data_IF_949678786512
#
_entry.id   IF_949678786512
#
_cell.length_a   1.000
_cell.length_b   1.000
_cell.length_c   1.000
_cell.angle_alpha   90.00
_cell.angle_beta   90.00
_cell.angle_gamma   90.00
#
_symmetry.space_group_name_H-M   'P 1'
#
loop_
_entity.id
_entity.type
_entity.pdbx_description
1 polymer ?
#
# COMPACT_ATOMS: atom_id res chain seq x y z
N UNK A 1 -9.94 13.17 23.04
CA UNK A 1 -11.08 11.90 23.55
C UNK A 1 -11.21 11.52 22.31
N UNK A 2 -11.12 10.17 22.00
CA UNK A 2 -11.86 9.77 20.08
C UNK A 2 -13.53 9.71 20.48
N UNK A 3 -14.13 10.51 19.51
CA UNK A 3 -15.52 9.98 19.57
C UNK A 3 -15.86 9.64 18.25
N UNK A 4 -16.96 8.52 18.34
CA UNK A 4 -17.17 8.57 17.35
C UNK A 4 -18.85 9.13 17.03
N UNK A 5 -18.92 9.59 15.12
CA UNK A 5 -20.24 9.58 15.41
C UNK A 5 -21.16 8.74 14.79
N UNK A 6 -22.51 8.63 15.53
CA UNK A 6 -22.92 7.61 14.68
C UNK A 6 -24.34 7.76 15.02
N UNK A 7 -25.45 7.62 13.41
CA UNK A 7 -26.78 7.82 13.46
C UNK A 7 -27.72 7.01 14.01
N UNK A 8 -28.64 6.78 15.02
CA UNK A 8 -29.13 6.48 15.83
C UNK A 8 -31.07 6.92 15.13
N UNK A 9 -32.17 6.27 14.87
CA UNK A 9 -33.26 7.05 14.29
C UNK A 9 -32.69 8.23 13.54
N UNK A 10 -32.13 8.31 12.69
CA UNK A 10 -31.98 9.54 12.19
C UNK A 10 -31.41 10.69 12.89
N UNK A 11 -30.63 10.49 13.95
CA UNK A 11 -30.34 11.61 15.21
C UNK A 11 -29.17 11.27 15.08
N UNK A 12 -27.91 11.96 14.91
CA UNK A 12 -26.37 11.90 15.13
C UNK A 12 -26.30 12.05 16.26
N UNK A 13 -25.27 10.93 16.84
CA UNK A 13 -24.94 11.40 18.02
C UNK A 13 -23.68 11.38 18.12
N UNK A 14 -22.82 12.29 19.49
CA UNK A 14 -21.74 11.94 18.98
C UNK A 14 -20.95 11.31 20.60
N UNK A 15 -20.40 9.83 19.64
CA UNK A 15 -20.24 9.34 21.31
C UNK A 15 -18.92 9.19 21.85
N UNK A 16 -18.59 9.51 22.97
CA UNK A 16 -16.88 9.74 23.36
C UNK A 16 -16.47 8.12 24.08
N UNK A 17 -15.43 7.76 23.14
CA UNK A 17 -14.75 6.32 23.09
C UNK A 17 -14.84 5.66 24.59
N UNK A 18 -14.44 6.83 25.20
CA UNK A 18 -13.64 6.81 26.34
C UNK A 18 -14.74 6.68 27.72
N UNK A 19 -16.09 7.19 27.47
CA UNK A 19 -17.52 6.83 27.98
C UNK A 19 -18.22 5.38 28.10
N UNK A 20 -17.63 4.47 27.23
CA UNK A 20 -17.90 3.01 26.36
C UNK A 20 -17.84 2.03 27.68
N UNK A 21 -18.55 1.09 28.29
CA UNK A 21 -17.96 0.06 28.26
C UNK A 21 -16.67 -0.68 28.02
N UNK A 22 -15.84 -1.34 29.11
CA UNK A 22 -14.73 -1.64 29.24
C UNK A 22 -14.60 -2.97 27.72
N UNK A 23 -16.06 -3.91 28.01
CA UNK A 23 -16.33 -4.48 26.63
C UNK A 23 -16.35 -4.04 25.43
N UNK A 24 -17.11 -3.29 25.24
CA UNK A 24 -17.57 -2.16 23.94
C UNK A 24 -16.06 -1.62 23.41
N UNK A 25 -15.14 -1.42 24.22
CA UNK A 25 -13.39 -0.92 24.57
C UNK A 25 -12.73 -1.50 23.50
N UNK A 26 -12.71 -2.52 23.84
CA UNK A 26 -12.30 -4.05 23.96
C UNK A 26 -12.71 -4.60 22.34
N UNK A 27 -14.19 -4.40 22.07
CA UNK A 27 -14.65 -4.73 20.24
C UNK A 27 -14.13 -3.86 19.71
N UNK A 28 -14.04 -2.56 19.90
CA UNK A 28 -13.73 -1.90 18.87
C UNK A 28 -11.94 -1.40 18.44
N UNK A 29 -10.98 -2.14 19.48
CA UNK A 29 -10.00 -2.09 19.44
C UNK A 29 -9.56 -3.35 19.01
N UNK A 30 -10.51 -4.34 18.60
CA UNK A 30 -10.38 -6.02 17.90
C UNK A 30 -10.43 -5.46 16.63
N UNK A 31 -11.91 -4.34 16.13
CA UNK A 31 -12.28 -4.20 15.13
C UNK A 31 -10.93 -3.42 14.44
N UNK A 32 -10.72 -2.06 15.18
CA UNK A 32 -9.30 -1.43 14.53
C UNK A 32 -8.48 -3.05 13.81
N UNK A 33 -8.15 -3.64 14.87
CA UNK A 33 -6.56 -4.56 14.46
C UNK A 33 -7.02 -5.30 13.05
N UNK A 34 -8.37 -6.04 13.32
CA UNK A 34 -9.30 -6.89 12.34
C UNK A 34 -9.35 -5.97 10.60
N UNK A 35 -9.69 -4.22 10.98
CA UNK A 35 -9.43 -3.59 9.77
C UNK A 35 -8.27 -3.39 8.60
N UNK A 36 -7.68 -3.08 9.88
CA UNK A 36 -5.90 -2.75 9.80
C UNK A 36 -4.69 -3.90 8.91
N UNK A 37 -5.28 -5.11 9.64
CA UNK A 37 -4.98 -6.33 9.02
C UNK A 37 -5.66 -6.56 7.60
N UNK A 38 -6.99 -6.37 7.24
CA UNK A 38 -7.43 -6.52 5.82
C UNK A 38 -6.83 -5.52 4.78
N UNK A 39 -6.59 -4.41 5.28
CA UNK A 39 -5.93 -3.15 4.79
C UNK A 39 -4.70 -3.92 3.98
N UNK A 40 -4.04 -3.94 5.34
CA UNK A 40 -2.48 -4.29 4.80
C UNK A 40 -2.36 -5.51 4.01
N UNK A 41 -3.30 -6.33 4.07
CA UNK A 41 -3.52 -7.55 3.53
C UNK A 41 -4.18 -7.05 1.72
N UNK A 42 -4.75 -6.33 1.98
CA UNK A 42 -4.94 -5.99 0.15
C UNK A 42 -4.07 -4.99 -0.44
N UNK A 43 -3.11 -4.17 0.28
CA UNK A 43 -2.20 -3.22 -0.42
C UNK A 43 -1.20 -4.43 -0.73
N UNK A 44 -0.92 -5.29 -0.02
CA UNK A 44 0.15 -6.18 -0.31
C UNK A 44 -0.40 -7.14 -1.24
N UNK A 45 -1.49 -8.02 -1.53
CA UNK A 45 -2.36 -8.35 -2.95
C UNK A 45 -2.01 -7.30 -4.08
N UNK A 46 -2.42 -6.05 -4.02
CA UNK A 46 -2.22 -5.52 -5.02
C UNK A 46 -0.97 -5.04 -5.81
N UNK A 47 0.30 -5.10 -4.62
CA UNK A 47 1.46 -4.45 -4.59
C UNK A 47 2.44 -5.73 -6.00
N UNK A 48 2.12 -7.63 -4.91
CA UNK A 48 1.94 -8.41 -6.30
C UNK A 48 1.83 -8.28 -6.88
N UNK A 49 0.62 -8.24 -7.50
CA UNK A 49 0.31 -8.08 -8.98
C UNK A 49 0.41 -6.64 -9.38
N UNK A 50 1.04 -5.90 -9.23
CA UNK A 50 1.60 -4.76 -9.43
C UNK A 50 -0.15 -3.50 -9.99
N UNK A 51 -0.64 -4.08 -8.88
CA UNK A 51 -2.39 -3.19 -9.38
C UNK A 51 -2.96 -2.18 -8.54
N UNK A 52 -1.76 -1.15 -9.68
CA UNK A 52 -1.89 0.27 -9.67
C UNK A 52 -1.73 1.28 -10.81
N UNK A 53 -2.57 2.16 -10.75
CA UNK A 53 -2.76 2.85 -12.03
C UNK A 53 -1.46 3.85 -12.39
N UNK A 54 -0.72 3.50 -13.32
CA UNK A 54 -0.02 4.53 -13.53
C UNK A 54 -0.44 5.91 -14.12
N UNK A 55 -0.78 7.26 -13.73
CA UNK A 55 -0.92 8.32 -14.02
C UNK A 55 0.09 9.22 -14.43
N UNK A 56 0.94 9.29 -14.40
CA UNK A 56 2.59 9.98 -15.30
C UNK A 56 4.03 9.22 -14.58
N UNK A 57 4.75 8.73 -15.84
CA UNK A 57 6.22 8.57 -15.03
C UNK A 57 7.42 9.05 -15.74
N UNK A 58 8.43 9.32 -15.14
CA UNK A 58 9.81 9.64 -15.83
C UNK A 58 10.05 8.14 -16.13
N UNK A 59 10.77 7.99 -17.10
CA UNK A 59 11.95 6.78 -17.61
C UNK A 59 13.35 7.10 -17.70
N UNK A 60 14.37 6.46 -17.59
CA UNK A 60 15.81 6.81 -17.77
C UNK A 60 16.16 6.67 -19.65
N UNK A 61 17.20 6.55 -19.89
CA UNK A 61 17.53 6.05 -21.64
C UNK A 61 17.08 4.64 -21.61
N UNK A 62 17.16 3.66 -20.84
CA UNK A 62 16.90 2.25 -20.95
C UNK A 62 15.30 2.07 -20.87
N UNK A 63 14.32 3.02 -20.91
CA UNK A 63 13.10 3.22 -20.27
C UNK A 63 12.38 2.14 -19.82
N UNK A 64 13.14 2.11 -18.65
CA UNK A 64 12.75 2.12 -17.34
C UNK A 64 12.30 3.12 -16.34
N UNK A 65 10.86 2.87 -15.88
CA UNK A 65 10.69 4.04 -14.91
C UNK A 65 11.66 3.91 -13.74
N UNK A 66 11.88 5.32 -13.69
CA UNK A 66 12.85 5.97 -12.37
C UNK A 66 11.65 6.42 -11.34
N UNK A 67 10.76 6.81 -11.47
CA UNK A 67 9.41 7.53 -10.27
C UNK A 67 8.11 7.98 -11.10
N UNK A 68 7.37 7.44 -10.54
CA UNK A 68 6.07 7.42 -11.31
C UNK A 68 4.80 7.71 -10.16
N UNK A 69 3.75 9.03 -10.46
CA UNK A 69 2.71 9.13 -9.71
C UNK A 69 1.86 7.87 -10.12
N UNK A 70 1.06 7.41 -8.91
CA UNK A 70 0.50 5.94 -8.63
C UNK A 70 -0.93 6.22 -8.34
N UNK A 71 -2.30 5.70 -8.55
CA UNK A 71 -3.13 5.48 -7.77
C UNK A 71 -3.42 3.86 -7.92
N UNK A 72 -3.50 3.74 -6.58
CA UNK A 72 -4.52 2.26 -5.87
C UNK A 72 -5.83 1.90 -6.41
N UNK A 73 -6.30 0.72 -6.16
CA UNK A 73 -7.11 0.23 -7.00
C UNK A 73 -8.63 0.89 -5.40
N UNK A 74 -8.09 1.21 -4.37
CA UNK A 74 -9.18 1.45 -3.48
C UNK A 74 -8.95 3.31 -3.93
N UNK A 75 -8.18 3.77 -4.57
CA UNK A 75 -8.75 5.35 -4.86
C UNK A 75 -7.18 6.25 -4.18
N UNK A 76 -6.41 5.09 -2.99
CA UNK A 76 -5.29 6.11 -2.71
C UNK A 76 -4.20 6.23 -3.71
N UNK A 77 -3.85 8.02 -3.82
CA UNK A 77 -2.83 8.33 -4.43
C UNK A 77 -1.37 7.35 -3.75
N UNK A 78 -0.15 7.39 -4.60
CA UNK A 78 1.19 7.23 -4.34
C UNK A 78 1.98 7.89 -5.24
N UNK A 79 3.65 7.23 -5.06
CA UNK A 79 4.62 7.46 -5.69
C UNK A 79 5.21 6.28 -5.48
N UNK A 80 5.28 5.50 -6.70
CA UNK A 80 6.35 5.18 -7.20
C UNK A 80 7.97 4.98 -7.36
N UNK A 81 9.10 4.06 -6.97
CA UNK A 81 10.18 4.83 -7.00
C UNK A 81 10.93 3.59 -7.55
N UNK A 82 12.04 3.64 -8.58
CA UNK A 82 13.00 2.21 -9.04
C UNK A 82 14.40 2.39 -7.80
N UNK A 83 14.16 1.53 -7.44
CA UNK A 83 15.23 1.55 -6.62
C UNK A 83 16.66 0.20 -7.01
N UNK A 84 15.69 -0.88 -8.02
CA UNK A 84 17.43 -0.88 -9.10
C UNK A 84 16.73 -1.49 -10.24
N UNK A 85 16.93 -0.57 -11.42
CA UNK A 85 17.06 -0.98 -12.98
C UNK A 85 17.42 -2.02 -13.75
N UNK A 86 17.36 -2.48 -14.13
CA UNK A 86 17.96 -3.86 -14.28
C UNK A 86 19.20 -3.59 -15.57
N UNK A 87 20.12 -3.67 -15.50
CA UNK A 87 21.15 -3.29 -16.37
C UNK A 87 21.32 -4.43 -17.49
N UNK A 88 20.96 -5.54 -17.38
CA UNK A 88 20.84 -6.72 -18.18
C UNK A 88 19.64 -6.88 -19.06
N UNK A 89 18.72 -6.31 -18.43
CA UNK A 89 17.45 -6.50 -19.11
C UNK A 89 17.11 -4.88 -19.26
N UNK A 90 16.90 -4.20 -20.53
CA UNK A 90 16.88 -2.49 -20.51
C UNK A 90 15.75 -2.44 -20.30
N UNK A 91 14.84 -1.58 -19.42
CA UNK A 91 13.10 -1.29 -19.46
C UNK A 91 12.89 -1.83 -17.62
N UNK A 92 13.29 -3.01 -17.78
CA UNK A 92 13.25 -3.66 -16.39
C UNK A 92 13.56 -3.69 -15.09
N UNK A 93 12.45 -3.16 -14.30
CA UNK A 93 13.02 -3.17 -12.75
C UNK A 93 13.07 -4.45 -12.19
N UNK A 94 14.40 -4.57 -11.07
CA UNK A 94 14.62 -5.74 -10.20
C UNK A 94 14.53 -4.79 -8.83
N UNK A 95 14.09 -4.30 -8.35
CA UNK A 95 13.72 -3.39 -7.22
C UNK A 95 12.87 -1.92 -7.27
N UNK A 96 12.48 -1.94 -6.48
CA UNK A 96 11.06 -0.89 -6.48
C UNK A 96 10.55 -0.77 -4.64
N UNK A 97 10.30 0.40 -4.54
CA UNK A 97 9.07 0.59 -3.56
C UNK A 97 7.86 1.84 -4.05
N UNK A 98 6.78 1.79 -3.62
CA UNK A 98 5.51 2.34 -3.76
C UNK A 98 4.82 2.90 -2.77
N UNK A 99 3.93 4.21 -2.55
CA UNK A 99 3.85 4.89 -1.51
C UNK A 99 2.15 4.60 -1.46
N UNK A 100 1.52 4.48 -0.40
CA UNK A 100 -0.28 4.52 -0.64
C UNK A 100 -0.45 5.14 0.57
N UNK A 101 -0.85 6.25 0.16
CA UNK A 101 -1.34 7.74 1.24
C UNK A 101 -3.12 7.39 0.77
N UNK A 102 -3.34 7.18 1.94
CA UNK A 102 -5.10 7.12 2.08
C UNK A 102 -5.17 7.73 3.31
N UNK A 103 -6.96 8.48 3.14
CA UNK A 103 -7.01 9.52 4.49
C UNK A 103 -6.39 10.32 5.59
N UNK A 104 -4.62 10.74 4.97
CA UNK A 104 -3.76 10.98 5.99
C UNK A 104 -2.43 9.70 6.36
N UNK A 105 -2.86 8.50 6.43
CA UNK A 105 -2.77 7.87 6.41
C UNK A 105 -1.00 7.06 5.25
N UNK A 106 -0.12 6.98 5.14
CA UNK A 106 0.78 6.70 4.45
C UNK A 106 1.35 5.11 4.79
N UNK A 107 1.83 4.17 4.24
CA UNK A 107 2.24 2.89 4.23
C UNK A 107 3.18 2.86 2.52
N UNK A 108 4.01 2.37 2.70
CA UNK A 108 5.29 1.68 1.67
C UNK A 108 5.37 0.39 1.52
N UNK A 109 5.48 0.02 0.24
CA UNK A 109 5.15 -1.75 -0.04
C UNK A 109 6.43 -1.81 -1.21
N UNK A 110 7.23 -2.49 -0.64
CA UNK A 110 8.97 -2.76 -0.95
C UNK A 110 9.01 -3.80 -1.93
N UNK A 111 9.18 -3.84 -3.02
CA UNK A 111 9.92 -5.03 -3.56
C UNK A 111 11.74 -5.37 -3.41
N UNK A 112 11.85 -6.10 -2.47
CA UNK A 112 13.30 -6.06 -2.67
C UNK A 112 13.81 -6.88 -4.14
N UNK A 113 15.50 -6.56 -4.50
CA UNK A 113 16.13 -6.86 -5.07
C UNK A 113 15.72 -8.06 -5.56
N UNK A 114 15.16 -8.49 -6.88
CA UNK A 114 14.74 -9.75 -7.21
C UNK A 114 15.84 -10.41 -8.24
N UNK A 115 16.10 -12.10 -8.16
CA UNK A 115 17.12 -12.40 -9.21
C UNK A 115 16.59 -12.78 -10.41
N UNK A 116 17.36 -12.87 -11.73
CA UNK A 116 16.71 -13.33 -12.98
C UNK A 116 17.74 -14.35 -13.35
N UNK A 117 17.44 -15.40 -14.48
CA UNK A 117 18.53 -15.97 -15.41
C UNK A 117 18.78 -15.04 -16.66
N UNK A 118 19.64 -15.66 -16.68
CA UNK A 118 20.35 -15.09 -18.55
C UNK A 118 19.42 -14.90 -19.41
N UNK A 119 18.58 -15.50 -19.38
CA UNK A 119 17.04 -15.22 -20.72
C UNK A 119 16.49 -13.94 -19.98
N UNK A 120 16.14 -13.82 -18.60
CA UNK A 120 15.46 -12.20 -18.06
C UNK A 120 14.21 -12.97 -16.98
N UNK A 121 14.22 -14.65 -17.21
CA UNK A 121 12.97 -15.37 -16.38
C UNK A 121 13.47 -14.85 -14.69
N UNK A 122 12.96 -14.49 -13.69
CA UNK A 122 12.75 -14.52 -12.36
C UNK A 122 12.69 -15.70 -11.79
N UNK A 123 14.58 -15.85 -11.62
CA UNK A 123 14.38 -17.12 -10.47
C UNK A 123 14.16 -16.89 -8.53
N UNK A 124 14.69 -15.98 -8.49
CA UNK A 124 14.06 -15.42 -7.21
C UNK A 124 13.28 -14.36 -6.61
N UNK A 125 12.18 -14.38 -6.09
CA UNK A 125 11.26 -12.67 -5.47
C UNK A 125 11.48 -12.63 -4.20
N UNK A 126 12.07 -12.12 -3.61
CA UNK A 126 12.30 -11.63 -2.50
C UNK A 126 10.38 -11.25 -1.64
N UNK A 127 9.91 -11.59 -0.51
CA UNK A 127 8.36 -11.43 -0.15
C UNK A 127 8.70 -9.64 -0.31
N UNK A 128 7.43 -9.16 -0.60
CA UNK A 128 7.21 -7.53 -0.82
C UNK A 128 6.90 -7.02 1.01
N UNK A 129 7.55 -6.15 1.35
CA UNK A 129 6.93 -5.79 2.67
C UNK A 129 6.22 -4.29 3.07
N UNK A 130 5.77 -4.23 3.83
CA UNK A 130 4.22 -3.06 4.01
C UNK A 130 5.40 -2.73 5.38
N UNK A 131 5.84 -1.30 4.77
CA UNK A 131 6.08 -0.37 6.20
C UNK A 131 4.97 0.57 6.90
#
# INVERSE_FOLDING_TARGET
MSSLTITINGVVQVLQVGSLSGAAQAQLASMQTTINTIAQSALLQWAYTSAFQLVSATRDANEAIVTASIVWPDGATGTFTTDVASSAFPGAIDAWHATHVLARVTKTATQPAITRDANGAVTAQPAITIA
#
